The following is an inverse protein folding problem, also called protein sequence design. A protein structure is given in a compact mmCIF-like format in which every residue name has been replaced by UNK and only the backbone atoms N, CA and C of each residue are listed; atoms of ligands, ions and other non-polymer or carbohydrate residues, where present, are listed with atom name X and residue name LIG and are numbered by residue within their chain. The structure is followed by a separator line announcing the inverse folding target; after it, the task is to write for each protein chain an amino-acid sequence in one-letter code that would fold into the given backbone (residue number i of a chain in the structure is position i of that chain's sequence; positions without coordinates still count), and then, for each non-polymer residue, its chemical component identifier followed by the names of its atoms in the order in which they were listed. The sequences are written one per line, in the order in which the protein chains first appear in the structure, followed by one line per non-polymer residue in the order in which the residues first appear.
data_IF_317054083653
#
_entry.id   IF_317054083653
#
_cell.length_a   1.000
_cell.length_b   1.000
_cell.length_c   1.000
_cell.angle_alpha   90.00
_cell.angle_beta   90.00
_cell.angle_gamma   90.00
#
_symmetry.space_group_name_H-M   'P 1'
#
loop_
_entity.id
_entity.type
_entity.pdbx_description
1 polymer ?
#
# COMPACT_ATOMS: atom_id res chain seq x y z
N UNK A 1 52.09 0.81 -28.53
CA UNK A 1 51.17 0.88 -29.62
C UNK A 1 50.52 -0.14 -29.71
N UNK A 2 49.25 -0.46 -29.51
CA UNK A 2 48.62 -1.50 -30.12
C UNK A 2 47.45 -0.94 -29.93
N UNK A 3 46.70 -1.01 -31.20
CA UNK A 3 45.31 -0.04 -31.77
C UNK A 3 44.74 -1.26 -32.06
N UNK A 4 43.57 -1.86 -31.64
CA UNK A 4 42.75 -2.58 -32.44
C UNK A 4 41.18 -2.12 -31.47
N UNK A 5 40.40 -1.11 -32.17
CA UNK A 5 39.73 -1.46 -33.45
C UNK A 5 37.83 -1.71 -33.33
N UNK A 6 36.95 -1.09 -33.61
CA UNK A 6 35.97 -1.66 -33.21
C UNK A 6 34.80 -1.93 -32.52
N UNK A 7 34.94 -1.27 -31.34
CA UNK A 7 34.08 -1.50 -30.17
C UNK A 7 32.24 -1.33 -30.82
N UNK A 8 32.05 -2.51 -31.67
CA UNK A 8 30.56 -2.95 -31.34
C UNK A 8 30.08 -3.02 -30.13
N UNK A 9 29.09 -1.90 -29.82
CA UNK A 9 28.10 -1.94 -28.38
C UNK A 9 27.55 -3.41 -29.35
N UNK A 10 27.65 -4.64 -28.72
CA UNK A 10 26.57 -5.58 -28.59
C UNK A 10 25.40 -5.56 -27.92
N UNK A 11 24.71 -4.55 -28.55
CA UNK A 11 23.04 -4.34 -27.57
C UNK A 11 22.82 -5.95 -28.06
N UNK A 12 22.04 -6.24 -26.87
CA UNK A 12 21.60 -7.50 -26.61
C UNK A 12 20.55 -7.45 -26.87
N UNK A 13 19.97 -8.51 -28.01
CA UNK A 13 19.14 -8.82 -29.14
C UNK A 13 17.43 -8.70 -28.46
N UNK A 14 17.60 -8.86 -27.09
CA UNK A 14 16.57 -9.03 -26.27
C UNK A 14 15.87 -7.68 -25.95
N UNK A 15 17.05 -6.94 -25.53
CA UNK A 15 16.66 -5.41 -25.67
C UNK A 15 16.13 -4.51 -26.43
N UNK A 16 16.01 -4.82 -27.30
CA UNK A 16 15.80 -4.59 -28.58
C UNK A 16 14.63 -4.58 -28.96
N UNK A 17 14.07 -6.19 -28.36
CA UNK A 17 12.84 -6.80 -28.79
C UNK A 17 12.14 -5.84 -27.74
N UNK A 18 12.59 -5.76 -26.31
CA UNK A 18 11.79 -5.10 -24.84
C UNK A 18 11.66 -3.76 -25.56
N UNK A 19 12.37 -3.05 -25.95
CA UNK A 19 12.47 -1.53 -26.47
C UNK A 19 11.21 -1.70 -27.47
N UNK A 20 11.03 -2.20 -28.64
CA UNK A 20 9.92 -2.47 -29.80
C UNK A 20 9.10 -2.94 -29.20
N UNK A 21 8.47 -4.00 -28.11
CA UNK A 21 7.30 -4.21 -27.36
C UNK A 21 6.96 -2.93 -26.54
N UNK A 22 7.62 -2.26 -25.70
CA UNK A 22 7.43 -0.51 -24.95
C UNK A 22 6.77 0.08 -26.07
N UNK A 23 7.68 0.40 -27.07
CA UNK A 23 7.43 1.31 -28.00
C UNK A 23 5.84 0.97 -28.62
N UNK A 24 5.65 0.10 -28.76
CA UNK A 24 4.34 -0.53 -29.72
C UNK A 24 3.43 -0.30 -28.67
N UNK A 25 3.59 -0.53 -27.47
CA UNK A 25 2.44 -0.49 -25.95
C UNK A 25 2.14 1.10 -25.89
N UNK A 26 2.91 1.70 -25.64
CA UNK A 26 3.07 3.33 -25.75
C UNK A 26 2.11 3.66 -26.93
N UNK A 27 2.50 3.22 -28.22
CA UNK A 27 1.57 3.95 -29.45
C UNK A 27 0.36 3.88 -28.88
N UNK A 28 -0.12 2.17 -28.63
CA UNK A 28 -1.77 1.59 -28.45
C UNK A 28 -2.08 2.60 -27.53
N UNK A 29 -1.85 2.78 -26.49
CA UNK A 29 -2.04 3.22 -25.11
C UNK A 29 -2.60 4.44 -25.16
N UNK A 30 -1.30 5.48 -26.34
CA UNK A 30 -1.44 6.88 -26.18
C UNK A 30 -2.94 7.12 -26.77
N UNK A 31 -3.21 5.90 -28.26
CA UNK A 31 -4.12 5.86 -29.33
C UNK A 31 -5.17 5.36 -28.11
N UNK A 32 -5.73 4.64 -27.77
CA UNK A 32 -6.63 4.21 -26.37
C UNK A 32 -6.93 5.63 -25.57
N UNK A 33 -6.12 6.48 -25.23
CA UNK A 33 -6.41 7.53 -24.26
C UNK A 33 -7.05 8.55 -25.19
N UNK A 34 -6.66 8.90 -26.13
CA UNK A 34 -6.96 9.57 -27.14
C UNK A 34 -8.61 9.20 -28.09
N UNK A 35 -8.67 7.80 -28.28
CA UNK A 35 -10.26 7.88 -28.87
C UNK A 35 -11.07 8.31 -27.29
N UNK A 36 -11.01 7.45 -26.18
CA UNK A 36 -11.69 7.73 -25.05
C UNK A 36 -12.10 9.30 -25.01
N UNK A 37 -11.29 10.10 -25.15
CA UNK A 37 -11.65 11.76 -24.99
C UNK A 37 -12.30 11.80 -26.15
N UNK A 38 -12.10 11.90 -27.58
CA UNK A 38 -13.13 11.55 -28.36
C UNK A 38 -14.27 11.08 -28.30
N UNK A 39 -14.42 9.73 -27.73
CA UNK A 39 -16.06 9.33 -27.83
C UNK A 39 -16.81 9.98 -26.68
N UNK A 40 -16.05 10.60 -25.65
CA UNK A 40 -16.83 10.79 -24.14
C UNK A 40 -16.64 12.10 -24.15
N UNK A 41 -15.88 12.96 -24.88
CA UNK A 41 -15.85 14.56 -25.08
C UNK A 41 -16.75 15.39 -26.22
N UNK A 42 -17.69 16.25 -26.17
CA UNK A 42 -17.54 17.07 -27.51
C UNK A 42 -16.31 17.83 -28.12
N UNK A 43 -16.44 18.85 -29.24
CA UNK A 43 -15.43 19.43 -29.88
C UNK A 43 -14.58 20.49 -28.87
N UNK A 44 -16.05 20.99 -28.42
CA UNK A 44 -15.81 22.14 -27.08
C UNK A 44 -15.30 21.47 -25.13
N UNK A 45 -15.12 20.27 -25.21
CA UNK A 45 -14.72 20.15 -23.83
C UNK A 45 -15.89 19.39 -23.19
N UNK A 46 -16.90 19.54 -23.42
CA UNK A 46 -18.04 19.29 -22.43
C UNK A 46 -18.05 17.58 -22.54
N UNK A 47 -18.30 16.75 -21.58
CA UNK A 47 -18.37 15.24 -21.37
C UNK A 47 -20.05 15.09 -21.58
N UNK A 48 -19.81 14.22 -22.58
CA UNK A 48 -20.73 13.27 -23.29
C UNK A 48 -21.27 12.37 -22.16
N UNK A 49 -22.52 12.72 -21.13
CA UNK A 49 -22.63 11.45 -20.61
C UNK A 49 -23.07 10.02 -20.51
N UNK A 50 -24.56 10.07 -21.61
CA UNK A 50 -24.92 8.90 -21.68
C UNK A 50 -23.66 7.84 -22.73
N UNK A 51 -22.64 8.78 -23.59
CA UNK A 51 -21.84 8.03 -24.53
C UNK A 51 -20.72 7.38 -23.24
N UNK A 52 -20.59 7.81 -22.00
CA UNK A 52 -19.59 8.08 -20.86
C UNK A 52 -20.24 6.74 -20.16
N UNK A 53 -21.40 6.63 -19.79
CA UNK A 53 -22.07 5.65 -19.26
C UNK A 53 -21.62 4.26 -19.95
N UNK A 54 -22.11 4.14 -20.91
CA UNK A 54 -22.11 2.99 -22.04
C UNK A 54 -20.40 2.68 -21.76
N UNK A 55 -19.45 3.43 -21.99
CA UNK A 55 -18.50 3.45 -22.19
C UNK A 55 -17.51 2.87 -20.48
N UNK A 56 -18.29 3.08 -19.80
CA UNK A 56 -17.75 2.86 -18.33
C UNK A 56 -18.13 1.45 -18.31
N UNK A 57 -19.24 1.08 -18.75
CA UNK A 57 -19.34 -0.36 -18.49
C UNK A 57 -18.77 -1.57 -18.85
N UNK A 58 -18.85 -1.32 -20.01
CA UNK A 58 -17.53 -2.02 -21.28
C UNK A 58 -16.53 -1.76 -20.34
N UNK A 59 -15.46 -0.63 -20.07
CA UNK A 59 -14.38 -0.90 -19.69
C UNK A 59 -14.93 -1.53 -18.49
N UNK A 60 -15.22 -1.72 -17.33
CA UNK A 60 -15.63 -2.58 -16.03
C UNK A 60 -15.40 -3.77 -16.51
N UNK A 61 -16.57 -4.01 -17.67
CA UNK A 61 -16.41 -5.65 -17.77
C UNK A 61 -15.12 -6.10 -18.24
N UNK A 62 -14.48 -5.25 -19.51
CA UNK A 62 -12.93 -6.02 -19.32
C UNK A 62 -11.91 -6.11 -18.53
N UNK A 63 -11.41 -4.84 -17.16
CA UNK A 63 -11.38 -4.86 -16.08
C UNK A 63 -11.62 -5.34 -15.37
N UNK A 64 -13.07 -6.65 -15.39
CA UNK A 64 -13.36 -7.52 -14.21
C UNK A 64 -12.85 -9.08 -14.92
N UNK A 65 -12.96 -8.86 -15.98
CA UNK A 65 -12.38 -10.63 -16.73
C UNK A 65 -10.98 -10.95 -17.66
N UNK A 66 -10.22 -9.53 -17.56
CA UNK A 66 -9.32 -9.34 -17.95
C UNK A 66 -7.82 -8.47 -17.39
N UNK A 67 -7.93 -7.60 -16.73
CA UNK A 67 -6.99 -6.73 -16.13
C UNK A 67 -6.78 -7.01 -14.73
N UNK A 68 -8.02 -7.13 -14.02
CA UNK A 68 -8.09 -7.94 -12.38
C UNK A 68 -7.55 -8.81 -12.13
N UNK A 69 -7.88 -10.01 -12.84
CA UNK A 69 -7.34 -11.52 -13.12
C UNK A 69 -5.54 -11.61 -13.43
N UNK A 70 -5.05 -10.53 -14.49
CA UNK A 70 -3.89 -10.49 -14.82
C UNK A 70 -3.06 -10.14 -13.63
N UNK A 71 -2.08 -10.77 -13.10
CA UNK A 71 -1.10 -10.63 -11.96
C UNK A 71 0.27 -9.53 -12.73
N UNK A 72 0.26 -8.60 -11.99
CA UNK A 72 1.59 -8.12 -12.37
C UNK A 72 1.69 -7.08 -13.64
N UNK A 73 0.88 -6.84 -14.40
CA UNK A 73 0.90 -5.94 -15.47
C UNK A 73 0.81 -4.41 -14.75
N UNK A 74 1.80 -4.08 -15.40
CA UNK A 74 2.37 -2.67 -14.88
C UNK A 74 1.57 -1.24 -15.62
N UNK A 75 1.17 -1.42 -17.39
CA UNK A 75 0.33 -0.34 -18.36
C UNK A 75 -0.91 -0.52 -18.40
N UNK A 76 -1.62 -1.32 -18.68
CA UNK A 76 -2.96 -1.47 -18.99
C UNK A 76 -3.90 -1.22 -18.34
N UNK A 77 -4.02 -0.90 -16.90
CA UNK A 77 -4.33 -0.45 -15.90
C UNK A 77 -4.57 0.90 -15.97
N UNK A 78 -3.96 1.69 -16.37
CA UNK A 78 -4.14 3.26 -16.42
C UNK A 78 -5.09 3.59 -17.63
N UNK A 79 -5.45 2.40 -18.50
CA UNK A 79 -6.99 2.46 -19.21
C UNK A 79 -7.70 3.09 -18.72
N UNK A 80 -8.56 2.26 -17.83
CA UNK A 80 -9.59 2.61 -16.82
C UNK A 80 -8.99 3.90 -15.76
N UNK A 81 -8.17 3.82 -15.36
CA UNK A 81 -7.76 4.91 -14.51
C UNK A 81 -7.67 6.13 -15.02
N UNK A 82 -7.33 6.37 -16.44
CA UNK A 82 -7.38 7.52 -17.62
C UNK A 82 -9.06 7.68 -17.22
N UNK A 83 -9.58 6.95 -17.64
CA UNK A 83 -11.31 7.24 -18.08
C UNK A 83 -11.99 7.89 -16.77
N UNK A 84 -11.45 7.29 -15.60
CA UNK A 84 -12.36 7.69 -14.26
C UNK A 84 -11.68 8.84 -14.10
N UNK A 85 -10.56 9.09 -14.92
CA UNK A 85 -10.92 11.10 -14.15
C UNK A 85 -11.70 12.05 -14.83
N UNK A 86 -12.53 11.62 -15.89
CA UNK A 86 -13.37 12.17 -16.58
C UNK A 86 -14.56 13.00 -15.46
N UNK A 87 -15.24 12.14 -14.45
CA UNK A 87 -15.65 12.42 -13.64
C UNK A 87 -15.67 11.88 -12.03
N UNK A 88 -15.73 12.39 -10.86
CA UNK A 88 -15.35 12.11 -10.04
C UNK A 88 -16.29 10.66 -9.27
N UNK A 89 -17.88 11.32 -9.96
CA UNK A 89 -18.97 9.93 -10.02
C UNK A 89 -18.11 9.14 -10.63
N UNK A 90 -17.67 8.33 -11.66
CA UNK A 90 -16.94 7.29 -11.94
C UNK A 90 -16.24 6.93 -11.30
N UNK A 91 -14.79 7.48 -10.75
CA UNK A 91 -13.63 7.36 -9.63
C UNK A 91 -14.33 6.78 -8.22
N UNK A 92 -15.72 7.32 -7.91
CA UNK A 92 -16.25 6.87 -6.45
C UNK A 92 -17.45 5.56 -7.40
N UNK A 93 -18.04 5.44 -7.94
CA UNK A 93 -18.29 4.27 -8.39
C UNK A 93 -17.36 2.88 -8.57
N UNK A 94 -16.25 3.56 -9.59
CA UNK A 94 -14.97 2.61 -9.43
C UNK A 94 -15.11 1.82 -7.80
N UNK A 95 -14.58 2.86 -7.18
CA UNK A 95 -13.71 2.20 -5.39
C UNK A 95 -14.81 1.60 -4.78
N UNK A 96 -16.11 2.09 -5.04
CA UNK A 96 -17.11 1.28 -4.42
C UNK A 96 -17.41 -0.35 -4.99
N UNK A 97 -16.84 -0.30 -6.66
CA UNK A 97 -17.67 -2.08 -6.75
C UNK A 97 -15.66 -2.17 -6.54
N UNK A 98 -15.03 -1.57 -6.54
CA UNK A 98 -13.56 -2.53 -5.72
C UNK A 98 -13.83 -2.99 -4.55
N UNK A 99 -14.81 -2.36 -3.64
CA UNK A 99 -14.43 -2.66 -2.73
C UNK A 99 -15.57 -3.58 -1.91
N UNK A 100 -16.96 -3.71 -3.07
CA UNK A 100 -17.67 -4.64 -3.03
C UNK A 100 -16.97 -6.30 -3.55
N UNK A 101 -15.99 -6.33 -4.74
CA UNK A 101 -15.25 -7.41 -4.96
C UNK A 101 -13.77 -7.75 -3.72
N UNK A 102 -14.04 -6.93 -3.12
CA UNK A 102 -12.99 -7.61 -1.58
C UNK A 102 -14.09 -8.36 -0.83
N UNK A 103 -15.26 -7.36 -0.43
CA UNK A 103 -16.15 -8.25 0.26
C UNK A 103 -17.07 -9.54 -0.37
N UNK A 104 -17.18 -9.49 -1.31
CA UNK A 104 -17.57 -10.65 -2.33
C UNK A 104 -17.21 -11.77 -1.84
N UNK A 105 -18.02 -12.41 -1.17
CA UNK A 105 -17.33 -13.90 -0.14
C UNK A 105 -17.54 -15.23 -1.61
N UNK A 106 -18.12 -14.71 -3.13
CA UNK A 106 -18.34 -15.89 -3.85
C UNK A 106 -17.26 -15.64 -5.09
N UNK A 107 -16.64 -14.32 -5.17
CA UNK A 107 -15.55 -14.30 -5.52
C UNK A 107 -13.85 -14.85 -5.15
N UNK A 108 -12.86 -15.62 -6.10
CA UNK A 108 -12.02 -16.44 -5.72
C UNK A 108 -10.97 -14.88 -4.72
N UNK A 109 -10.52 -15.59 -3.36
CA UNK A 109 -9.66 -15.17 -2.70
C UNK A 109 -8.63 -14.07 -3.34
N UNK A 110 -7.86 -14.49 -4.47
CA UNK A 110 -6.82 -14.18 -4.78
C UNK A 110 -7.33 -12.93 -5.56
N UNK A 111 -8.77 -13.00 -6.55
CA UNK A 111 -8.97 -11.59 -6.82
C UNK A 111 -9.65 -10.65 -5.88
N UNK A 112 -10.27 -11.24 -4.80
CA UNK A 112 -10.32 -10.35 -3.51
C UNK A 112 -9.27 -9.91 -3.04
N UNK A 113 -8.10 -10.19 -3.18
CA UNK A 113 -7.02 -9.20 -2.58
C UNK A 113 -6.34 -8.35 -3.51
N UNK A 114 -6.51 -9.19 -5.19
CA UNK A 114 -6.22 -7.98 -6.13
C UNK A 114 -7.14 -6.89 -6.26
N UNK A 115 -8.58 -7.19 -5.72
CA UNK A 115 -9.24 -5.61 -5.70
C UNK A 115 -8.92 -4.93 -4.46
N UNK A 116 -8.58 -5.49 -3.25
CA UNK A 116 -7.96 -4.45 -2.54
C UNK A 116 -6.66 -4.34 -2.81
N UNK A 117 -5.57 -4.40 -3.34
CA UNK A 117 -4.60 -3.97 -3.78
C UNK A 117 -4.86 -2.38 -5.07
N UNK A 118 -5.81 -2.73 -6.17
CA UNK A 118 -6.05 -1.88 -6.68
C UNK A 118 -7.00 -0.83 -6.31
N UNK A 119 -8.08 -0.95 -5.17
CA UNK A 119 -8.50 0.16 -4.67
C UNK A 119 -7.61 1.27 -3.89
N UNK A 120 -6.84 0.85 -2.94
CA UNK A 120 -5.90 1.43 -2.31
C UNK A 120 -4.99 2.03 -3.27
N UNK A 121 -4.10 1.31 -4.00
CA UNK A 121 -3.54 2.05 -5.09
C UNK A 121 -4.19 3.40 -5.71
N UNK A 122 -5.01 3.03 -6.70
CA UNK A 122 -6.36 4.03 -7.03
C UNK A 122 -6.13 5.02 -6.65
N UNK A 123 -7.12 4.88 -4.86
CA UNK A 123 -7.25 6.16 -3.70
C UNK A 123 -6.21 6.94 -3.35
N UNK A 124 -4.87 6.35 -3.53
CA UNK A 124 -3.33 6.77 -3.66
C UNK A 124 -3.33 7.77 -4.31
N UNK A 125 -3.12 7.25 -5.25
CA UNK A 125 -2.43 7.93 -7.08
C UNK A 125 -3.43 9.08 -7.42
N UNK A 126 -4.47 8.63 -7.21
CA UNK A 126 -5.31 9.58 -8.40
C UNK A 126 -5.67 11.01 -7.26
N UNK A 127 -5.30 11.94 -7.77
CA UNK A 127 -5.46 13.26 -7.06
C UNK A 127 -6.75 14.05 -7.38
N UNK A 128 -7.66 13.46 -8.17
CA UNK A 128 -8.81 13.98 -8.79
C UNK A 128 -9.98 12.99 -7.50
N UNK A 129 -9.57 12.10 -6.76
CA UNK A 129 -10.49 11.50 -5.38
C UNK A 129 -10.52 12.63 -4.17
N UNK A 130 -11.44 12.91 -3.86
CA UNK A 130 -11.78 14.07 -2.80
C UNK A 130 -11.89 13.43 -1.63
N UNK A 131 -11.64 14.28 -0.62
CA UNK A 131 -11.57 13.75 0.57
C UNK A 131 -12.35 12.99 1.27
N UNK A 132 -14.02 13.47 0.88
CA UNK A 132 -15.19 12.69 0.95
C UNK A 132 -15.31 11.45 0.24
N UNK A 133 -15.02 10.60 -0.53
CA UNK A 133 -14.95 9.78 -1.25
C UNK A 133 -13.77 8.85 -0.47
N UNK A 134 -12.37 9.40 0.04
CA UNK A 134 -11.33 9.08 0.79
C UNK A 134 -11.87 8.41 2.21
N UNK A 135 -12.52 9.19 2.97
CA UNK A 135 -13.61 8.95 4.21
C UNK A 135 -13.85 7.81 4.52
N UNK A 136 -15.09 7.75 3.11
CA UNK A 136 -16.13 7.20 3.13
C UNK A 136 -15.31 5.52 2.75
N UNK A 137 -14.57 5.37 1.93
CA UNK A 137 -13.79 3.90 1.48
C UNK A 137 -13.21 3.57 2.96
N UNK A 138 -12.48 4.49 3.63
CA UNK A 138 -11.72 3.81 4.74
C UNK A 138 -13.02 3.80 6.16
N UNK A 139 -13.52 4.66 6.07
CA UNK A 139 -14.80 3.97 6.96
C UNK A 139 -15.84 2.65 6.67
N UNK A 140 -15.79 2.13 5.37
CA UNK A 140 -16.48 0.86 5.03
C UNK A 140 -14.99 0.05 5.33
N UNK A 141 -14.38 0.06 5.23
CA UNK A 141 -12.55 -0.84 4.99
C UNK A 141 -12.58 -0.92 6.53
N UNK A 142 -12.37 -0.18 7.53
CA UNK A 142 -12.68 -0.19 8.96
C UNK A 142 -13.39 -1.08 9.41
N UNK A 143 -14.78 -0.80 9.02
CA UNK A 143 -16.24 -1.29 9.71
C UNK A 143 -15.92 -2.81 9.16
N UNK A 144 -15.71 -3.31 7.91
CA UNK A 144 -15.42 -4.51 7.64
C UNK A 144 -14.54 -5.09 7.95
N UNK A 145 -13.31 -4.72 8.46
CA UNK A 145 -12.37 -4.75 9.17
C UNK A 145 -12.75 -5.78 10.81
N UNK A 146 -13.42 -4.38 11.37
CA UNK A 146 -13.47 -4.81 13.05
C UNK A 146 -14.90 -5.75 12.87
N UNK A 147 -15.81 -5.94 11.84
CA UNK A 147 -16.73 -6.79 11.77
C UNK A 147 -16.20 -8.63 11.59
N UNK A 148 -14.99 -8.24 10.98
CA UNK A 148 -14.22 -9.55 10.47
C UNK A 148 -13.93 -9.78 11.55
N UNK A 149 -12.93 -8.84 12.32
CA UNK A 149 -12.14 -9.67 13.70
C UNK A 149 -13.29 -9.95 14.74
N UNK A 150 -14.41 -9.66 14.68
CA UNK A 150 -15.50 -9.73 15.92
C UNK A 150 -16.76 -11.11 15.49
N UNK A 151 -16.12 -11.63 14.27
CA UNK A 151 -16.67 -12.81 13.66
C UNK A 151 -15.41 -13.90 13.71
N UNK A 152 -13.97 -13.69 13.93
CA UNK A 152 -13.26 -14.70 13.58
C UNK A 152 -13.15 -15.41 15.48
N UNK A 153 -13.35 -16.28 15.67
CA UNK A 153 -13.29 -17.52 17.17
C UNK A 153 -12.21 -17.26 17.94
N UNK A 154 -12.52 -16.59 19.22
CA UNK A 154 -11.80 -15.99 20.46
C UNK A 154 -11.04 -17.49 20.46
N UNK A 155 -11.02 -18.55 20.00
CA UNK A 155 -10.20 -19.60 19.60
C UNK A 155 -9.31 -19.61 19.13
N UNK A 156 -9.04 -19.20 18.10
CA UNK A 156 -7.39 -18.69 17.19
C UNK A 156 -6.48 -18.39 18.29
N UNK A 157 -5.21 -18.64 18.81
CA UNK A 157 -4.21 -18.80 19.05
C UNK A 157 -3.00 -18.56 18.84
N UNK A 158 -2.73 -19.08 17.81
CA UNK A 158 -1.33 -19.19 16.58
C UNK A 158 -1.57 -19.24 15.43
N UNK A 159 -1.32 -18.28 14.30
CA UNK A 159 -1.27 -18.37 12.76
C UNK A 159 -0.30 -18.72 12.34
N UNK A 160 -0.43 -20.80 12.32
CA UNK A 160 0.13 -21.30 11.89
C UNK A 160 -0.48 -20.93 9.81
N UNK A 161 0.35 -21.42 8.74
CA UNK A 161 0.95 -21.14 7.56
C UNK A 161 -0.42 -21.01 7.19
N UNK A 162 -1.13 -22.41 7.32
CA UNK A 162 -2.73 -22.95 6.71
C UNK A 162 -3.43 -21.84 6.93
N UNK A 163 -3.44 -21.37 8.36
CA UNK A 163 -4.86 -20.19 8.80
C UNK A 163 -4.28 -19.31 7.95
N UNK A 164 -2.92 -18.61 7.79
CA UNK A 164 -2.80 -17.42 6.98
C UNK A 164 -3.88 -17.45 5.61
N UNK A 165 -3.44 -18.42 5.33
CA UNK A 165 -4.28 -18.11 3.51
C UNK A 165 -6.20 -18.16 3.66
N UNK A 166 -6.65 -18.59 4.94
CA UNK A 166 -7.77 -18.23 5.15
C UNK A 166 -8.33 -16.92 5.86
N UNK A 167 -7.28 -15.87 6.10
CA UNK A 167 -7.51 -15.03 6.69
C UNK A 167 -6.82 -13.78 5.69
N UNK A 168 -6.35 -14.21 4.55
CA UNK A 168 -5.56 -13.36 3.51
C UNK A 168 -6.53 -11.83 2.77
N UNK A 169 -7.82 -12.46 2.69
CA UNK A 169 -8.47 -10.95 2.47
C UNK A 169 -8.48 -10.31 3.53
N UNK A 170 -8.46 -10.59 5.01
CA UNK A 170 -8.41 -10.31 5.92
C UNK A 170 -7.02 -8.75 6.01
N UNK A 171 -6.17 -9.53 5.74
CA UNK A 171 -4.38 -8.85 5.81
C UNK A 171 -4.52 -8.38 4.60
N UNK A 172 -5.15 -8.31 3.24
CA UNK A 172 -5.00 -7.04 2.37
C UNK A 172 -6.11 -6.50 2.80
N UNK A 173 -7.33 -6.53 3.11
CA UNK A 173 -8.10 -4.77 3.69
C UNK A 173 -6.92 -4.23 4.63
N UNK A 174 -6.38 -4.73 5.41
CA UNK A 174 -5.45 -4.17 6.96
C UNK A 174 -4.74 -3.38 5.68
N UNK A 175 -3.86 -4.58 4.81
CA UNK A 175 -2.78 -3.64 4.04
C UNK A 175 -3.05 -2.18 3.29
N UNK A 176 -4.57 -2.22 2.69
CA UNK A 176 -4.98 -1.17 2.07
C UNK A 176 -5.59 -0.03 2.72
N UNK A 177 -5.99 -0.03 4.37
CA UNK A 177 -6.34 0.68 4.86
C UNK A 177 -5.07 1.34 5.32
N UNK A 178 -3.42 0.67 6.11
CA UNK A 178 -2.77 1.37 6.59
C UNK A 178 -1.60 1.85 5.24
N UNK A 179 -1.99 1.36 3.97
CA UNK A 179 -1.34 2.05 2.78
C UNK A 179 -1.98 3.26 2.65
N UNK A 180 -3.89 3.83 2.99
CA UNK A 180 -4.35 4.63 2.12
C UNK A 180 -4.12 5.87 3.32
N UNK A 181 -4.04 5.58 4.88
CA UNK A 181 -3.45 6.37 5.54
C UNK A 181 -2.49 7.02 5.70
N UNK A 182 -1.33 5.86 5.14
CA UNK A 182 0.25 6.52 5.12
C UNK A 182 0.09 7.23 3.73
N UNK A 183 -0.23 7.22 2.83
CA UNK A 183 0.15 7.94 1.41
C UNK A 183 -0.65 9.00 1.72
N UNK A 184 -2.00 9.04 1.77
CA UNK A 184 -2.68 10.22 1.95
C UNK A 184 -3.26 11.11 3.17
N UNK A 185 -2.30 10.89 4.57
CA UNK A 185 -2.21 11.30 5.40
C UNK A 185 -2.35 13.12 5.81
N UNK A 186 -1.80 13.75 4.76
CA UNK A 186 -1.93 15.35 4.74
C UNK A 186 -3.50 15.24 4.37
N UNK A 187 -4.43 14.88 3.64
CA UNK A 187 -5.60 15.32 3.22
C UNK A 187 -6.56 14.90 4.34
N UNK A 188 -6.36 13.20 5.17
CA UNK A 188 -6.58 12.76 6.56
C UNK A 188 -6.51 13.56 7.59
N UNK A 189 -5.90 14.59 7.86
CA UNK A 189 -5.31 15.12 9.12
C UNK A 189 -5.06 16.71 9.02
N UNK A 190 -5.56 17.12 7.87
CA UNK A 190 -5.49 18.79 7.55
C UNK A 190 -5.99 19.25 8.36
N UNK A 191 -6.92 18.76 9.92
CA UNK A 191 -7.98 19.51 10.28
C UNK A 191 -8.89 18.66 11.64
N UNK A 192 -8.99 19.64 12.57
CA UNK A 192 -10.08 18.89 13.53
C UNK A 192 -10.72 17.63 13.38
N UNK A 193 -11.79 17.99 12.79
CA UNK A 193 -12.63 17.40 11.95
C UNK A 193 -12.55 16.20 11.77
N UNK A 194 -10.98 15.95 10.46
CA UNK A 194 -10.70 14.91 10.11
C UNK A 194 -10.19 13.96 11.15
N UNK A 195 -9.19 14.64 12.10
CA UNK A 195 -8.78 13.66 13.07
C UNK A 195 -9.56 13.02 14.22
N UNK A 196 -10.85 13.86 14.35
CA UNK A 196 -12.07 12.78 15.36
C UNK A 196 -12.58 11.81 14.52
N UNK A 197 -12.77 12.04 12.71
CA UNK A 197 -13.24 11.04 11.58
C UNK A 197 -12.10 9.71 12.01
N UNK A 198 -10.84 10.34 11.89
CA UNK A 198 -9.94 9.11 12.25
C UNK A 198 -10.04 7.89 13.37
N UNK A 199 -9.96 9.37 14.43
CA UNK A 199 -10.26 8.62 15.94
C UNK A 199 -11.58 7.31 15.72
N UNK A 200 -12.34 7.50 15.11
CA UNK A 200 -14.03 6.53 14.87
C UNK A 200 -13.61 5.58 13.92
N UNK A 201 -12.49 5.54 13.05
CA UNK A 201 -12.25 4.50 12.79
C UNK A 201 -11.74 2.81 13.04
N UNK A 202 -11.69 3.40 14.82
CA UNK A 202 -11.27 1.98 15.51
C UNK A 202 -9.91 1.33 15.41
N UNK A 203 -9.24 2.10 14.70
CA UNK A 203 -7.96 1.62 14.23
C UNK A 203 -7.16 0.65 15.58
N UNK A 204 -7.26 1.08 16.91
CA UNK A 204 -6.73 0.64 17.94
C UNK A 204 -7.16 -1.22 17.86
N UNK A 205 -8.30 -1.25 17.84
CA UNK A 205 -8.90 -2.54 17.75
C UNK A 205 -7.80 -3.77 16.55
N UNK A 206 -8.05 -2.75 15.17
CA UNK A 206 -7.31 -3.48 14.03
C UNK A 206 -6.37 -3.43 14.52
N UNK A 207 -4.96 -2.77 14.93
CA UNK A 207 -3.68 -3.25 15.37
C UNK A 207 -3.31 -4.22 16.36
N UNK A 208 -4.14 -3.89 17.26
CA UNK A 208 -3.72 -5.07 18.46
C UNK A 208 -4.92 -6.51 18.30
N UNK A 209 -5.55 -6.12 17.51
CA UNK A 209 -6.36 -8.00 17.11
C UNK A 209 -5.61 -9.10 17.26
N UNK A 210 -5.30 -10.25 17.16
CA UNK A 210 -5.09 -11.60 17.11
C UNK A 210 -4.55 -11.93 16.48
N UNK A 211 -5.27 -12.21 15.06
CA UNK A 211 -4.46 -11.99 13.81
C UNK A 211 -3.51 -11.13 13.49
N UNK A 212 -2.93 -10.21 13.84
CA UNK A 212 -1.79 -9.36 14.19
C UNK A 212 -1.54 -8.91 13.08
N UNK A 213 -2.55 -8.00 12.45
CA UNK A 213 -2.04 -7.50 10.78
C UNK A 213 -0.60 -6.88 10.99
N UNK A 214 0.13 -6.07 11.92
CA UNK A 214 1.42 -5.73 11.49
C UNK A 214 2.13 -6.50 11.64
N UNK A 215 2.52 -7.88 12.03
CA UNK A 215 3.55 -8.56 11.80
C UNK A 215 3.25 -8.98 10.38
N UNK A 216 1.99 -9.14 9.66
CA UNK A 216 1.68 -9.71 8.52
C UNK A 216 1.44 -9.13 7.16
N UNK A 217 0.97 -7.80 7.39
CA UNK A 217 1.46 -7.16 6.15
C UNK A 217 2.68 -6.92 5.60
N UNK A 218 2.75 -6.27 4.43
CA UNK A 218 4.27 -5.42 3.96
C UNK A 218 4.60 -4.70 4.92
N UNK A 219 6.02 -5.15 5.35
CA UNK A 219 6.67 -4.38 6.51
C UNK A 219 7.07 -2.70 5.81
N UNK A 220 7.25 -2.56 4.31
CA UNK A 220 7.11 -0.95 4.49
C UNK A 220 5.97 -0.37 4.54
N UNK A 221 4.85 -0.79 4.16
CA UNK A 221 3.56 -0.24 4.52
C UNK A 221 3.11 0.01 6.56
N UNK A 222 3.66 -1.39 6.87
CA UNK A 222 3.59 -1.48 8.01
C UNK A 222 4.81 -0.05 9.12
N UNK A 223 5.77 -0.02 8.38
CA UNK A 223 6.85 0.70 9.07
C UNK A 223 6.44 2.53 8.79
N UNK A 224 5.33 2.64 7.44
CA UNK A 224 5.10 3.81 6.98
C UNK A 224 3.90 4.29 8.18
N UNK A 225 3.39 3.54 8.19
CA UNK A 225 1.79 3.34 8.99
C UNK A 225 2.12 3.99 10.26
N UNK A 226 2.99 3.09 11.16
CA UNK A 226 3.11 3.25 11.99
C UNK A 226 4.21 4.49 12.59
N UNK A 227 4.97 5.30 11.59
CA UNK A 227 5.41 6.55 12.19
C UNK A 227 4.52 7.49 11.57
N UNK A 228 3.43 7.06 11.11
CA UNK A 228 2.85 8.39 10.68
C UNK A 228 1.01 8.43 11.60
N UNK A 229 1.20 7.02 12.17
CA UNK A 229 -0.01 7.40 13.01
C UNK A 229 0.57 8.00 14.62
N UNK A 230 1.48 7.37 14.82
CA UNK A 230 2.34 7.91 16.13
C UNK A 230 2.64 10.09 15.77
N UNK A 231 2.92 9.73 14.86
CA UNK A 231 2.64 11.27 14.47
C UNK A 231 1.61 12.00 14.41
N UNK A 232 0.69 12.00 14.28
CA UNK A 232 -0.75 12.12 15.06
C UNK A 232 -1.82 11.89 15.97
N UNK A 233 -0.81 11.07 16.85
CA UNK A 233 -1.11 10.66 17.88
C UNK A 233 -2.64 9.56 17.80
N UNK A 234 -2.98 8.80 17.10
CA UNK A 234 -3.91 8.05 16.75
C UNK A 234 -3.82 6.93 17.35
N UNK A 235 -2.95 6.27 17.27
CA UNK A 235 -2.95 4.69 17.19
C UNK A 235 -1.15 4.29 17.75
N UNK A 236 -0.84 3.62 19.13
CA UNK A 236 0.33 3.06 19.07
C UNK A 236 1.00 1.90 18.81
N UNK A 237 1.80 1.95 17.53
CA UNK A 237 1.81 0.67 16.79
C UNK A 237 3.26 -0.27 17.82
N UNK A 238 4.08 0.68 17.91
CA UNK A 238 5.52 0.31 18.35
C UNK A 238 5.46 -0.64 19.68
N UNK A 239 4.72 -0.56 20.50
CA UNK A 239 4.71 -1.91 21.33
C UNK A 239 4.05 -3.02 20.71
N UNK A 240 3.48 -2.98 20.54
CA UNK A 240 2.39 -4.63 19.26
C UNK A 240 3.62 -4.71 18.53
N UNK A 241 4.44 -4.33 17.94
CA UNK A 241 5.32 -4.70 17.00
C UNK A 241 7.06 -5.10 17.73
N UNK A 242 7.03 -4.90 18.94
CA UNK A 242 7.93 -5.05 19.27
C UNK A 242 8.07 -6.69 19.70
N UNK A 243 6.87 -6.53 20.58
CA UNK A 243 6.61 -8.41 20.70
C UNK A 243 6.70 -9.39 19.98
N UNK A 244 6.79 -8.81 18.81
CA UNK A 244 6.48 -10.08 17.21
C UNK A 244 8.10 -10.33 16.65
N UNK A 245 8.31 -11.70 16.89
CA UNK A 245 9.65 -12.08 15.97
C UNK A 245 8.71 -11.99 14.66
N UNK A 246 9.36 -10.77 13.27
CA UNK A 246 8.94 -11.33 12.33
C UNK A 246 8.96 -12.23 11.62
N UNK A 247 8.14 -12.56 11.14
CA UNK A 247 8.03 -13.88 10.08
C UNK A 247 9.16 -13.41 8.84
N UNK A 248 10.39 -13.83 9.05
CA UNK A 248 11.57 -12.68 8.04
C UNK A 248 11.49 -13.36 6.74
N UNK A 249 10.75 -14.09 5.80
CA UNK A 249 10.95 -14.44 4.69
C UNK A 249 9.83 -14.01 4.03
N UNK A 250 9.86 -12.81 3.41
CA UNK A 250 9.36 -12.03 2.35
C UNK A 250 9.12 -12.61 1.13
N UNK A 251 9.87 -13.70 1.01
CA UNK A 251 9.14 -15.19 -0.12
C UNK A 251 8.13 -15.52 0.09
N UNK A 252 7.99 -16.07 1.52
CA UNK A 252 6.59 -16.22 1.65
C UNK A 252 5.37 -15.45 2.08
N UNK A 253 5.70 -14.49 2.34
CA UNK A 253 4.48 -13.19 2.56
C UNK A 253 4.18 -12.96 1.01
N UNK A 254 5.03 -13.23 -0.04
CA UNK A 254 4.64 -12.79 -1.50
C UNK A 254 3.97 -14.22 -2.55
N UNK A 255 4.05 -15.44 -1.62
CA UNK A 255 3.39 -16.09 -2.28
C UNK A 255 1.79 -16.13 -1.96
N UNK A 256 1.19 -15.82 -0.93
CA UNK A 256 -0.35 -15.95 0.05
C UNK A 256 -0.68 -14.24 -0.04
N UNK A 257 0.23 -13.51 -0.17
CA UNK A 257 -0.71 -11.77 0.31
C UNK A 257 -0.35 -11.24 -1.14
N UNK A 258 -1.36 -11.00 -1.31
CA UNK A 258 -1.37 -9.74 -2.64
C UNK A 258 -0.49 -8.53 -2.27
N UNK A 259 1.01 -7.68 -2.06
CA UNK A 259 1.66 -7.12 -1.82
C UNK A 259 1.84 -6.16 -2.69
N UNK A 260 1.23 -6.46 -4.22
CA UNK A 260 1.19 -5.08 -5.73
C UNK A 260 -0.03 -4.43 -5.21
N UNK A 261 0.44 -2.95 -5.76
CA UNK A 261 0.11 -1.47 -5.81
C UNK A 261 0.17 -1.16 -7.05
N UNK A 262 -1.12 -1.36 -8.09
CA UNK A 262 -1.33 -1.67 -9.58
C UNK A 262 -0.93 -0.28 -10.12
N UNK A 263 -0.79 0.87 -9.47
CA UNK A 263 -0.67 2.02 -9.85
C UNK A 263 0.58 2.81 -9.72
N UNK A 264 1.97 1.84 -9.68
CA UNK A 264 3.13 2.38 -9.93
C UNK A 264 3.30 3.24 -10.77
N UNK A 265 4.46 4.25 -10.86
CA UNK A 265 4.48 5.37 -11.82
C UNK A 265 4.68 4.58 -12.91
N UNK A 266 4.17 5.29 -13.80
CA UNK A 266 3.63 5.27 -15.06
C UNK A 266 4.77 5.63 -15.91
N UNK A 267 5.64 4.69 -17.05
CA UNK A 267 6.92 5.01 -17.28
C UNK A 267 7.19 5.14 -18.76
N UNK A 268 5.74 4.82 -19.15
CA UNK A 268 5.87 5.03 -21.18
C UNK A 268 6.03 6.42 -21.41
N UNK A 269 7.09 6.62 -22.30
CA UNK A 269 7.04 8.24 -23.08
C UNK A 269 6.42 8.73 -23.56
N UNK A 270 5.54 8.54 -23.90
CA UNK A 270 4.66 9.31 -25.14
C UNK A 270 3.73 9.42 -24.74
N UNK A 271 2.43 8.26 -23.52
CA UNK A 271 1.71 8.24 -23.23
C UNK A 271 1.75 8.86 -21.75
N UNK A 272 2.97 8.55 -21.11
CA UNK A 272 2.79 9.28 -19.66
C UNK A 272 2.33 10.73 -19.42
N UNK A 273 2.51 11.66 -20.83
CA UNK A 273 1.79 12.94 -20.79
C UNK A 273 0.53 13.31 -20.34
N UNK A 274 -0.43 12.21 -20.60
CA UNK A 274 -1.60 12.75 -20.50
C UNK A 274 -2.24 11.67 -19.03
N UNK A 275 -1.28 11.46 -18.25
CA UNK A 275 -1.06 10.98 -16.88
C UNK A 275 -0.87 11.72 -16.31
N UNK A 276 0.58 11.24 -16.07
CA UNK A 276 1.16 12.17 -14.82
C UNK A 276 1.15 13.57 -13.86
N UNK A 277 1.20 14.25 -15.38
CA UNK A 277 1.00 15.83 -15.05
C UNK A 277 0.08 16.24 -14.23
N UNK A 278 -1.18 15.76 -14.37
CA UNK A 278 -2.30 16.10 -13.44
C UNK A 278 -3.66 15.31 -13.02
N UNK A 279 -2.87 14.13 -13.53
CA UNK A 279 -4.28 12.90 -12.85
C UNK A 279 -3.17 12.14 -12.09
N UNK A 280 -1.80 12.20 -11.70
CA UNK A 280 -1.57 11.31 -10.94
C UNK A 280 -0.68 12.14 -9.44
N UNK A 281 -0.34 11.28 -8.35
CA UNK A 281 0.11 12.03 -7.11
C UNK A 281 1.61 10.85 -6.93
N UNK A 282 2.60 11.57 -6.89
CA UNK A 282 3.97 11.08 -6.82
C UNK A 282 3.90 10.93 -5.38
N UNK A 283 4.47 9.87 -4.63
CA UNK A 283 4.73 9.88 -3.51
C UNK A 283 6.44 10.76 -3.10
N UNK A 284 6.91 11.23 -4.15
CA UNK A 284 8.22 11.82 -3.79
C UNK A 284 8.44 12.95 -3.23
N UNK A 285 7.35 13.67 -4.31
CA UNK A 285 6.31 15.10 -4.06
C UNK A 285 6.16 15.38 -2.24
N UNK A 286 6.15 14.12 -1.46
CA UNK A 286 5.88 14.10 0.41
C UNK A 286 7.42 14.29 0.49
N UNK A 287 8.77 14.04 0.18
CA UNK A 287 9.86 14.65 0.69
C UNK A 287 10.05 15.74 0.48
N UNK A 288 9.72 16.66 -0.74
CA UNK A 288 10.10 17.86 -0.51
C UNK A 288 9.80 18.84 0.90
N UNK A 289 8.59 18.27 1.51
CA UNK A 289 7.81 19.18 2.93
C UNK A 289 9.17 18.49 3.65
N UNK A 290 9.44 17.53 3.68
CA UNK A 290 10.63 17.06 4.75
C UNK A 290 11.79 17.46 4.64
N UNK A 291 12.12 18.27 3.46
CA UNK A 291 13.68 18.62 3.96
C UNK A 291 13.37 19.96 4.78
N UNK A 292 12.45 21.00 4.91
CA UNK A 292 12.60 21.80 6.00
C UNK A 292 12.73 21.50 7.44
N UNK A 293 11.73 20.37 7.79
CA UNK A 293 11.80 20.42 9.22
C UNK A 293 12.87 19.64 10.19
N UNK A 294 14.22 19.93 9.10
CA UNK A 294 15.60 19.24 9.83
C UNK A 294 16.25 19.98 10.25
N UNK A 295 16.02 21.62 11.35
CA UNK A 295 16.49 22.56 12.17
C UNK A 295 15.64 22.44 13.35
N UNK A 296 16.39 22.31 14.24
CA UNK A 296 16.16 22.22 15.83
C UNK A 296 15.95 20.56 16.80
N UNK A 297 17.12 19.97 17.17
CA UNK A 297 17.93 21.32 18.48
C UNK A 297 19.34 20.02 18.20
N UNK A 298 20.24 21.33 17.97
CA UNK A 298 21.55 20.57 18.90
C UNK A 298 21.46 21.29 20.46
N UNK A 299 21.69 20.76 21.48
CA UNK A 299 21.75 20.54 22.96
C UNK A 299 22.92 21.78 22.99
N UNK A 300 23.19 22.67 23.53
CA UNK A 300 24.18 23.68 24.08
C UNK A 300 24.77 22.40 25.01
N UNK A 301 25.83 22.40 25.39
CA UNK A 301 26.86 21.98 26.77
C UNK A 301 27.03 23.71 27.24
N UNK A 302 26.43 23.86 28.27
CA UNK A 302 27.01 24.37 30.00
C UNK A 302 26.15 24.28 31.18
N UNK A 303 26.47 23.51 31.79
CA UNK A 303 26.33 23.53 33.38
C UNK A 303 26.64 24.85 34.34
N UNK A 304 25.30 25.51 35.39
CA UNK A 304 26.10 25.86 36.20
C UNK A 304 26.23 24.65 37.29
N UNK A 305 26.86 24.75 37.88
CA UNK A 305 27.00 24.04 39.79
C UNK A 305 26.37 24.56 40.41
N UNK A 306 25.84 24.05 41.79
CA UNK A 306 25.79 24.38 43.09
C UNK A 306 24.03 24.65 43.15
N UNK A 307 23.57 23.45 44.12
CA UNK A 307 22.86 23.11 45.16
C UNK A 307 22.14 22.34 45.69
N UNK A 308 22.29 21.46 46.67
CA UNK A 308 22.19 20.49 48.11
C UNK A 308 21.22 19.73 47.31
N UNK A 309 22.01 18.38 48.38
CA UNK A 309 21.00 16.86 48.64
C UNK A 309 20.06 16.86 49.55
N UNK A 310 18.55 16.56 49.86
CA UNK A 310 18.35 15.80 50.48
C UNK A 310 17.88 14.61 50.18
N UNK A 311 17.48 13.25 51.10
CA UNK A 311 17.56 12.01 50.08
C UNK A 311 16.05 11.45 50.89
N UNK A 312 15.10 10.86 50.61
CA UNK A 312 14.69 9.79 51.02
C UNK A 312 13.47 8.70 50.03
N UNK A 313 13.78 7.80 49.58
CA UNK A 313 13.33 6.39 49.28
C UNK A 313 13.51 5.41 48.06
N UNK A 314 15.02 5.04 48.10
CA UNK A 314 15.02 4.17 47.20
C UNK A 314 14.73 2.66 47.73
N UNK A 315 13.95 2.07 47.28
CA UNK A 315 14.43 0.12 47.49
C UNK A 315 12.66 0.33 46.71
N UNK A 316 12.46 -1.15 45.76
CA UNK A 316 13.67 -2.01 45.14
C UNK A 316 12.72 -2.45 44.10
N UNK A 317 13.47 -3.69 43.52
CA UNK A 317 14.46 -3.72 41.94
C UNK A 317 13.70 -4.48 41.05
N UNK A 318 14.56 -4.34 39.90
CA UNK A 318 13.85 -5.20 38.58
C UNK A 318 14.27 -6.46 38.81
N UNK A 319 13.98 -7.68 38.29
CA UNK A 319 14.96 -8.90 37.75
C UNK A 319 15.67 -8.64 36.62
N UNK A 320 16.32 -9.53 36.73
CA UNK A 320 17.71 -9.45 35.82
C UNK A 320 17.45 -9.50 34.24
N UNK A 321 18.43 -9.65 33.08
CA UNK A 321 18.42 -10.17 32.11
C UNK A 321 18.83 -11.83 32.43
N UNK A 322 18.97 -12.84 31.61
CA UNK A 322 19.68 -13.99 31.48
C UNK A 322 19.45 -14.17 29.96
N UNK A 323 20.71 -14.05 29.88
CA UNK A 323 21.78 -14.51 28.22
C UNK A 323 21.30 -15.86 28.39
N UNK A 324 20.81 -16.49 27.22
CA UNK A 324 20.60 -17.62 27.21
C UNK A 324 21.37 -18.14 25.21
N UNK A 325 22.27 -17.77 24.81
CA UNK A 325 22.91 -17.93 23.56
C UNK A 325 24.88 -17.74 23.89
N UNK A 326 25.00 -18.89 24.24
CA UNK A 326 26.43 -19.45 24.01
C UNK A 326 27.24 -21.23 24.15
N UNK A 327 27.39 -21.23 22.66
CA UNK A 327 27.78 -22.64 22.35
C UNK A 327 27.51 -23.88 22.53
N UNK A 328 27.38 -24.99 21.68
CA UNK A 328 28.57 -25.13 20.57
C UNK A 328 28.16 -26.21 18.92
N UNK A 329 28.75 -25.51 17.72
CA UNK A 329 28.90 -26.26 17.24
C UNK A 329 29.79 -27.11 17.07
N UNK A 330 29.76 -28.30 16.46
CA UNK A 330 30.22 -29.32 16.07
C UNK A 330 30.70 -30.80 16.93
N UNK A 331 30.19 -31.76 15.36
CA UNK A 331 30.12 -33.10 16.19
C UNK A 331 29.50 -33.84 15.24
N UNK A 332 30.09 -34.41 14.46
CA UNK A 332 29.63 -35.68 13.52
C UNK A 332 28.84 -36.88 13.70
N UNK A 333 28.43 -37.36 12.96
CA UNK A 333 28.09 -39.31 12.95
C UNK A 333 27.83 -39.85 14.14
N UNK A 334 26.67 -41.07 13.91
CA UNK A 334 26.58 -42.06 13.65
C UNK A 334 25.08 -42.89 13.80
N UNK A 335 24.62 -43.18 12.56
CA UNK A 335 24.12 -44.79 13.21
C UNK A 335 22.74 -44.91 13.23
N UNK A 336 22.00 -45.48 12.82
CA UNK A 336 20.90 -46.67 13.29
C UNK A 336 19.01 -46.63 13.42
N UNK A 337 18.42 -47.20 12.82
CA UNK A 337 17.37 -47.70 12.62
C UNK A 337 16.59 -47.53 13.61
N UNK A 338 15.16 -47.66 13.86
CA UNK A 338 14.43 -48.01 13.13
C UNK A 338 13.05 -46.91 12.35
#
# INVERSE_FOLDING_TARGET
MDVDDGGYIKVDPNKVEEEHFSDTLDICLKRIFMYMKTVCHNPNGNLLWDSTKLFYHDLLSIFESEILPTYNSSHIQYVIYYFLSFKITLAENFSNWLLKKCCDVSSPSTLRQAAAGYLASFLCRAPFITNNVLKNMLFEISTWCNKYINSVDKSVRVVDEELLRWHAVFYSMCQALFYIISFRHQDLMDNKRNLRFMENLNLSNIVTCRLSPLRLCCSKVVDRFAHITKMYQLTYCYVVMDGHIRVTDQSIKDEWLYSYFPFDPYVLPRSKNMIIPDLYRDIDSIKSCQKEERYVDKIPSSLPENMDISPSMVLSPSPARTDWLGQFAYGNNTQILF
#
